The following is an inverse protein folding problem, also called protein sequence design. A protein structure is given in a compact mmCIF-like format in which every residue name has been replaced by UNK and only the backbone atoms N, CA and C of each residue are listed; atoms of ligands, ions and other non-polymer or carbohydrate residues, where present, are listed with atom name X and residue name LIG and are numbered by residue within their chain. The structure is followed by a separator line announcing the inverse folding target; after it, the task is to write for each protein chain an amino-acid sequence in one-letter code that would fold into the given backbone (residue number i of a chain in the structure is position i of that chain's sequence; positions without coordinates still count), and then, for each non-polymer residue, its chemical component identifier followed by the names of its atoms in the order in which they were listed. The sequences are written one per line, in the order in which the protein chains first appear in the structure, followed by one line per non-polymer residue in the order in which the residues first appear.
data_IF_423416484649
#
_entry.id   IF_423416484649
#
_cell.length_a   1.000
_cell.length_b   1.000
_cell.length_c   1.000
_cell.angle_alpha   90.00
_cell.angle_beta   90.00
_cell.angle_gamma   90.00
#
_symmetry.space_group_name_H-M   'P 1'
#
loop_
_entity.id
_entity.type
_entity.pdbx_description
1 polymer ?
#
# COMPACT_ATOMS: atom_id res chain seq x y z
N UNK A 1 -21.78 -2.33 -6.36
CA UNK A 1 -20.37 -3.14 -6.73
C UNK A 1 -19.93 -3.85 -7.74
N UNK A 2 -18.19 -3.38 -7.54
CA UNK A 2 -17.82 -4.31 -9.20
C UNK A 2 -16.70 -4.91 -8.80
N UNK A 3 -16.73 -6.07 -9.11
CA UNK A 3 -15.72 -6.87 -9.46
C UNK A 3 -14.88 -7.11 -10.91
N UNK A 4 -13.89 -6.81 -10.90
CA UNK A 4 -12.64 -6.68 -11.32
C UNK A 4 -11.46 -7.85 -11.50
N UNK A 5 -10.88 -8.30 -12.46
CA UNK A 5 -10.00 -9.66 -12.48
C UNK A 5 -8.67 -8.64 -12.70
N UNK A 6 -7.67 -8.88 -11.51
CA UNK A 6 -6.46 -8.26 -12.26
C UNK A 6 -5.16 -8.83 -12.30
N UNK A 7 -4.32 -7.97 -13.06
CA UNK A 7 -3.03 -8.42 -13.38
C UNK A 7 -2.22 -8.27 -12.12
N UNK A 8 -0.54 -9.23 -12.38
CA UNK A 8 0.28 -8.28 -11.81
C UNK A 8 1.37 -8.22 -12.39
N UNK A 9 1.77 -6.68 -12.24
CA UNK A 9 3.41 -6.83 -12.29
C UNK A 9 4.28 -7.06 -10.97
N UNK A 10 5.04 -7.67 -11.24
CA UNK A 10 6.18 -8.41 -10.13
C UNK A 10 4.69 -8.69 -8.51
N UNK A 11 5.04 -8.16 -7.74
CA UNK A 11 3.82 -8.26 -6.75
C UNK A 11 2.80 -7.40 -6.74
N UNK A 12 3.01 -6.05 -7.46
CA UNK A 12 1.88 -5.19 -7.59
C UNK A 12 0.59 -5.54 -7.91
N UNK A 13 -0.71 -5.49 -8.04
CA UNK A 13 -1.90 -5.48 -8.41
C UNK A 13 -2.40 -4.51 -9.50
N UNK A 14 -2.62 -4.59 -10.90
CA UNK A 14 -2.69 -4.34 -12.18
C UNK A 14 -4.10 -4.17 -12.25
N UNK A 15 -4.93 -3.21 -12.15
CA UNK A 15 -6.42 -3.39 -12.97
C UNK A 15 -6.73 -2.26 -14.16
N UNK A 16 -7.38 -2.63 -14.76
CA UNK A 16 -8.13 -1.70 -15.75
C UNK A 16 -8.38 -0.49 -15.43
N UNK A 17 -8.52 0.53 -15.68
CA UNK A 17 -9.05 1.93 -15.49
C UNK A 17 -9.52 2.81 -16.64
N UNK A 18 -10.77 3.47 -16.25
CA UNK A 18 -10.81 3.72 -17.34
C UNK A 18 -10.76 5.23 -17.27
N UNK A 19 -9.83 6.19 -17.84
CA UNK A 19 -9.75 7.84 -17.07
C UNK A 19 -10.35 8.82 -18.14
N UNK A 20 -11.55 9.28 -18.19
CA UNK A 20 -11.81 10.22 -19.51
C UNK A 20 -13.20 8.91 -20.04
N UNK A 21 -12.00 9.13 -21.46
CA UNK A 21 -13.12 7.85 -22.49
C UNK A 21 -12.00 6.83 -22.44
N UNK A 22 -10.85 7.06 -22.28
CA UNK A 22 -9.37 5.87 -22.54
C UNK A 22 -9.30 4.81 -20.91
N UNK A 23 -9.29 3.41 -21.23
CA UNK A 23 -8.69 2.74 -20.51
C UNK A 23 -7.44 3.00 -20.48
N UNK A 24 -6.50 2.39 -19.36
CA UNK A 24 -5.33 2.39 -18.62
C UNK A 24 -4.97 1.37 -18.18
N UNK A 25 -3.34 1.02 -17.42
CA UNK A 25 -3.13 0.11 -16.68
C UNK A 25 -2.61 1.06 -15.18
N UNK A 26 -3.39 0.55 -14.30
CA UNK A 26 -3.34 1.27 -12.97
C UNK A 26 -2.75 0.38 -11.95
N UNK A 27 -1.36 0.12 -10.80
CA UNK A 27 -1.08 0.08 -9.96
C UNK A 27 -2.61 -0.07 -8.59
N UNK A 28 -2.72 -0.63 -7.68
CA UNK A 28 -3.66 -0.50 -6.35
C UNK A 28 -2.45 -0.78 -5.59
N UNK A 29 -2.04 0.85 -4.85
CA UNK A 29 -1.34 0.71 -3.72
C UNK A 29 -2.06 1.31 -2.06
N UNK A 30 -1.90 0.78 -1.30
CA UNK A 30 -2.35 1.53 -0.42
C UNK A 30 -1.23 2.34 0.94
N UNK A 31 0.31 1.97 0.01
CA UNK A 31 1.26 2.64 0.86
C UNK A 31 1.67 3.96 -0.46
N UNK A 32 0.90 4.28 -1.32
CA UNK A 32 1.34 5.36 -2.12
C UNK A 32 0.68 6.63 -1.22
N UNK A 33 -0.73 7.08 -0.50
CA UNK A 33 -1.17 7.84 0.00
C UNK A 33 -2.22 8.40 -0.72
N UNK A 34 -1.68 9.14 -2.00
CA UNK A 34 -2.30 9.44 -2.97
C UNK A 34 -2.36 8.99 -4.14
N UNK A 35 -3.33 9.27 -5.06
CA UNK A 35 -3.47 8.67 -5.99
C UNK A 35 -2.67 9.50 -7.32
N UNK A 36 -2.18 8.89 -8.20
CA UNK A 36 -1.09 9.31 -8.95
C UNK A 36 -1.65 9.09 -10.62
N UNK A 37 -1.50 9.79 -11.69
CA UNK A 37 -1.36 9.70 -12.56
C UNK A 37 0.11 10.43 -13.39
N UNK A 38 0.04 9.64 -14.51
CA UNK A 38 1.60 10.17 -15.18
C UNK A 38 0.85 11.56 -15.92
N UNK A 39 1.95 12.37 -16.68
CA UNK A 39 1.90 13.68 -16.91
C UNK A 39 1.28 13.49 -18.30
N UNK A 40 1.63 12.01 -19.30
CA UNK A 40 0.70 12.60 -20.35
C UNK A 40 -0.69 12.02 -20.32
N UNK A 41 -1.39 10.98 -19.28
CA UNK A 41 -2.68 11.13 -18.89
C UNK A 41 -3.37 12.30 -18.25
N UNK A 42 -2.21 13.20 -17.57
CA UNK A 42 -2.82 14.48 -17.09
C UNK A 42 -3.04 15.39 -18.42
N UNK A 43 -2.29 15.55 -19.35
CA UNK A 43 -2.07 16.66 -20.74
C UNK A 43 -3.31 15.97 -21.03
N UNK A 44 -4.23 14.73 -21.61
CA UNK A 44 -4.73 14.27 -21.98
C UNK A 44 -5.79 14.44 -22.01
N UNK A 45 -6.41 15.26 -20.62
CA UNK A 45 -7.60 15.36 -20.21
C UNK A 45 -8.17 16.68 -20.29
N UNK A 46 -7.17 17.07 -20.64
CA UNK A 46 -7.33 19.46 -20.74
C UNK A 46 -7.47 19.31 -19.38
N UNK A 47 -6.83 18.69 -18.16
CA UNK A 47 -6.96 18.33 -16.81
C UNK A 47 -6.79 19.35 -16.36
N UNK A 48 -8.03 20.36 -15.91
CA UNK A 48 -8.05 21.74 -14.72
C UNK A 48 -6.72 21.63 -13.72
N UNK A 49 -6.00 22.22 -13.74
CA UNK A 49 -4.67 21.93 -12.59
C UNK A 49 -5.32 22.95 -11.67
N UNK A 50 -5.33 21.94 -10.44
CA UNK A 50 -6.00 23.00 -9.52
C UNK A 50 -4.80 24.25 -8.77
N UNK A 51 -4.17 24.17 -9.09
CA UNK A 51 -2.65 25.61 -8.77
C UNK A 51 -2.28 24.95 -7.92
N UNK A 52 -2.20 24.00 -6.94
CA UNK A 52 -1.81 23.44 -5.89
C UNK A 52 -0.70 22.20 -5.93
N UNK A 53 -0.14 22.38 -5.04
CA UNK A 53 1.04 21.12 -4.90
C UNK A 53 0.43 20.10 -3.80
N UNK A 54 1.10 18.42 -3.75
CA UNK A 54 0.94 18.00 -2.59
C UNK A 54 2.94 17.48 -2.59
N UNK A 55 3.05 17.47 -1.32
CA UNK A 55 4.51 17.16 -1.14
C UNK A 55 4.10 15.94 0.22
N UNK A 56 4.51 14.73 -0.64
CA UNK A 56 4.66 13.05 -0.30
C UNK A 56 5.86 12.62 -0.01
N UNK A 57 6.23 11.49 0.84
CA UNK A 57 7.66 11.25 1.47
C UNK A 57 7.66 9.84 1.32
N UNK A 58 8.49 9.62 0.41
CA UNK A 58 8.95 8.34 0.44
C UNK A 58 9.27 7.59 2.39
N UNK A 59 9.30 6.17 1.96
CA UNK A 59 9.97 5.46 3.49
C UNK A 59 11.04 5.27 4.25
N UNK A 60 12.00 6.32 2.62
CA UNK A 60 13.29 6.90 3.16
C UNK A 60 13.34 8.03 3.74
N UNK A 61 11.70 8.86 3.88
CA UNK A 61 12.02 10.22 4.88
C UNK A 61 11.88 11.42 3.39
N UNK A 62 12.58 11.03 1.58
CA UNK A 62 12.75 11.97 1.18
C UNK A 62 11.10 12.54 0.67
N UNK A 63 11.55 13.82 0.64
CA UNK A 63 9.91 14.86 -0.18
C UNK A 63 10.17 14.84 -1.52
N UNK A 64 8.16 14.54 -1.62
CA UNK A 64 8.30 14.55 -3.43
C UNK A 64 7.29 15.31 -3.47
N UNK A 65 7.52 16.35 -4.45
CA UNK A 65 6.29 17.54 -4.52
C UNK A 65 5.69 17.15 -6.08
N UNK A 66 4.24 16.73 -6.12
CA UNK A 66 3.62 16.52 -7.13
C UNK A 66 3.01 17.99 -7.35
N UNK A 67 2.35 18.27 -9.03
CA UNK A 67 1.41 19.17 -8.94
C UNK A 67 -0.03 18.47 -8.51
N UNK A 68 -0.81 18.67 -8.27
CA UNK A 68 -2.36 18.07 -8.34
C UNK A 68 -3.25 18.48 -9.35
N UNK A 69 -4.15 17.84 -10.09
CA UNK A 69 -4.95 17.79 -10.77
C UNK A 69 -6.62 17.86 -10.84
N UNK A 70 -7.52 17.87 -10.72
CA UNK A 70 -8.98 17.98 -11.03
C UNK A 70 -9.06 16.76 -12.19
N UNK A 71 -9.11 15.49 -11.96
CA UNK A 71 -9.61 14.18 -13.26
C UNK A 71 -11.44 13.94 -13.30
N UNK A 72 -11.89 14.60 -14.30
CA UNK A 72 -13.27 14.34 -13.98
C UNK A 72 -13.89 13.27 -13.97
N UNK A 73 -13.63 12.51 -14.43
CA UNK A 73 -13.87 10.79 -14.34
C UNK A 73 -13.08 9.88 -14.11
N UNK A 74 -12.92 8.74 -13.31
CA UNK A 74 -12.32 8.01 -13.18
C UNK A 74 -13.31 6.65 -12.63
N UNK A 75 -13.06 5.48 -13.35
CA UNK A 75 -14.13 4.23 -13.67
C UNK A 75 -13.28 2.99 -13.16
N UNK A 76 -13.34 2.18 -12.27
CA UNK A 76 -12.99 1.00 -12.11
C UNK A 76 -14.24 -0.06 -12.52
N UNK A 77 -13.99 -0.50 -13.40
CA UNK A 77 -15.68 -1.13 -13.99
C UNK A 77 -16.59 -0.23 -13.65
N UNK A 78 -17.65 -0.78 -12.68
CA UNK A 78 -19.13 0.20 -12.45
C UNK A 78 -18.26 0.78 -11.04
N UNK A 79 -17.31 1.02 -10.61
CA UNK A 79 -16.97 2.19 -9.79
C UNK A 79 -17.10 3.05 -10.22
N UNK A 80 -17.55 4.35 -10.21
CA UNK A 80 -16.84 5.56 -10.79
C UNK A 80 -16.99 6.40 -9.92
N UNK A 81 -15.40 7.47 -9.91
CA UNK A 81 -15.62 8.34 -8.66
C UNK A 81 -15.06 9.64 -9.85
N UNK A 82 -16.23 10.69 -9.68
CA UNK A 82 -16.62 12.01 -10.28
C UNK A 82 -15.27 13.23 -9.78
N UNK A 83 -14.36 13.92 -10.27
CA UNK A 83 -13.68 15.39 -10.05
C UNK A 83 -12.84 14.72 -8.68
N UNK A 84 -12.12 13.65 -9.04
CA UNK A 84 -11.17 13.18 -8.10
C UNK A 84 -10.09 13.94 -8.12
N UNK A 85 -9.35 14.70 -7.17
CA UNK A 85 -8.10 15.16 -7.34
C UNK A 85 -6.76 13.96 -6.87
N UNK A 86 -6.04 13.91 -7.97
CA UNK A 86 -4.28 13.61 -8.31
C UNK A 86 -3.37 14.38 -8.13
N UNK A 87 -2.40 13.68 -7.69
CA UNK A 87 -0.87 13.69 -8.12
C UNK A 87 -0.47 13.75 -9.44
N UNK A 88 0.37 14.22 -9.96
CA UNK A 88 1.03 14.17 -11.44
C UNK A 88 2.44 14.03 -11.24
N UNK A 89 2.69 13.04 -11.51
CA UNK A 89 4.04 12.30 -11.42
C UNK A 89 4.66 10.95 -12.55
N UNK A 90 5.38 10.95 -13.37
CA UNK A 90 6.19 9.83 -13.58
C UNK A 90 7.02 8.72 -12.93
N UNK A 91 6.26 7.87 -12.64
CA UNK A 91 6.90 6.53 -12.25
C UNK A 91 7.42 5.61 -12.61
N UNK A 92 7.43 5.62 -13.79
CA UNK A 92 8.33 4.51 -15.18
C UNK A 92 6.94 4.70 -16.13
N UNK A 93 7.40 3.33 -17.20
CA UNK A 93 7.34 2.93 -17.93
C UNK A 93 5.99 2.09 -18.17
N UNK A 94 6.12 1.07 -17.01
CA UNK A 94 5.10 -0.05 -16.84
C UNK A 94 3.78 0.10 -16.58
N UNK A 95 3.02 1.50 -16.20
CA UNK A 95 1.88 1.85 -15.83
C UNK A 95 2.11 3.35 -16.09
N UNK A 96 0.54 3.63 -16.07
CA UNK A 96 0.31 5.41 -15.92
C UNK A 96 -0.10 6.08 -14.66
N UNK A 97 -0.57 4.76 -13.83
CA UNK A 97 -0.68 5.68 -12.60
C UNK A 97 -1.28 4.43 -11.03
N UNK A 98 -0.84 4.91 -10.64
CA UNK A 98 -1.62 4.41 -8.30
C UNK A 98 -2.64 4.80 -8.44
N UNK A 99 -3.53 4.25 -8.13
CA UNK A 99 -5.11 4.58 -6.99
C UNK A 99 -4.28 4.20 -6.00
N UNK A 100 -4.76 5.31 -4.98
CA UNK A 100 -4.42 5.09 -3.62
C UNK A 100 -5.36 4.91 -2.80
N UNK A 101 -5.70 5.14 -1.46
CA UNK A 101 -6.69 4.57 -0.42
C UNK A 101 -8.10 5.82 -0.42
N UNK A 102 -7.25 7.19 -0.77
CA UNK A 102 -8.44 8.10 -0.73
C UNK A 102 -9.82 7.70 -1.95
N UNK A 103 -8.64 7.02 -3.44
CA UNK A 103 -9.70 6.92 -4.49
C UNK A 103 -10.85 6.14 -3.93
N UNK A 104 -11.08 4.90 -2.95
CA UNK A 104 -11.92 4.29 -2.44
C UNK A 104 -12.70 4.63 -0.97
N UNK A 105 -12.79 6.11 -1.22
CA UNK A 105 -13.43 6.41 0.10
C UNK A 105 -14.97 5.95 -0.14
N UNK A 106 -15.03 6.02 1.11
CA UNK A 106 -17.03 5.42 1.33
C UNK A 106 -17.02 3.63 1.19
N UNK A 107 -16.13 3.04 0.44
CA UNK A 107 -16.12 1.67 0.05
C UNK A 107 -15.08 0.78 0.88
N UNK A 108 -15.53 -0.34 0.56
CA UNK A 108 -14.46 -1.50 0.94
C UNK A 108 -13.92 -2.16 -0.13
N UNK A 109 -12.56 -2.13 -0.63
CA UNK A 109 -11.98 -3.00 -1.63
C UNK A 109 -11.58 -4.24 -0.70
N UNK A 110 -12.03 -5.39 -1.61
CA UNK A 110 -11.16 -6.65 -1.44
C UNK A 110 -10.42 -7.40 -2.55
N UNK A 111 -9.28 -7.37 -2.28
CA UNK A 111 -8.12 -8.34 -2.78
C UNK A 111 -8.08 -9.79 -2.74
N UNK A 112 -8.58 -10.46 -4.00
CA UNK A 112 -8.24 -12.11 -3.56
C UNK A 112 -7.36 -12.87 -4.37
N UNK A 113 -6.50 -13.06 -4.01
CA UNK A 113 -4.98 -13.81 -4.80
C UNK A 113 -5.47 -14.75 -5.16
N UNK A 114 -6.19 -15.80 -4.99
CA UNK A 114 -6.82 -16.77 -5.58
C UNK A 114 -7.25 -17.26 -6.81
N UNK A 115 -8.70 -15.92 -6.39
CA UNK A 115 -9.72 -15.78 -7.84
C UNK A 115 -8.73 -14.35 -8.60
N UNK A 116 -7.98 -13.84 -8.36
CA UNK A 116 -7.32 -13.03 -9.12
C UNK A 116 -8.25 -11.69 -9.55
N UNK A 117 -9.19 -11.43 -8.37
CA UNK A 117 -10.19 -9.83 -8.38
C UNK A 117 -9.80 -9.21 -7.09
N UNK A 118 -10.41 -8.06 -7.54
CA UNK A 118 -10.68 -6.84 -7.05
C UNK A 118 -12.23 -6.45 -6.67
N UNK A 119 -12.69 -6.05 -5.93
CA UNK A 119 -13.72 -5.96 -5.36
C UNK A 119 -14.25 -5.10 -4.78
N UNK A 120 -14.61 -3.54 -5.04
CA UNK A 120 -15.75 -2.75 -4.68
C UNK A 120 -16.55 -2.87 -4.47
N UNK A 121 -17.10 -2.50 -3.30
CA UNK A 121 -18.65 -1.91 -2.71
C UNK A 121 -18.44 -1.30 -1.71
N UNK A 122 -20.02 -0.71 -1.98
CA UNK A 122 -20.22 0.25 -0.76
C UNK A 122 -19.87 -0.25 0.69
N UNK A 123 -19.43 0.16 1.60
CA UNK A 123 -18.83 0.45 2.45
C UNK A 123 -20.06 -0.70 3.53
N UNK A 124 -20.74 -0.16 3.86
CA UNK A 124 -22.60 -0.39 4.50
C UNK A 124 -22.96 -2.26 4.45
N UNK A 125 -22.30 -2.42 2.85
CA UNK A 125 -23.07 -3.79 2.37
C UNK A 125 -21.82 -4.27 2.57
N UNK A 126 -20.71 -4.45 2.67
CA UNK A 126 -19.44 -5.51 3.34
C UNK A 126 -20.21 -5.86 4.83
N UNK A 127 -19.57 -7.01 4.66
CA UNK A 127 -19.43 -8.27 6.27
C UNK A 127 -18.30 -8.76 5.95
N UNK A 128 -17.70 -8.71 7.08
CA UNK A 128 -16.47 -9.46 7.39
C UNK A 128 -16.77 -10.79 7.43
N UNK A 129 -15.56 -11.35 7.23
CA UNK A 129 -15.69 -12.93 6.46
C UNK A 129 -14.30 -13.21 7.76
N UNK A 130 -13.85 -11.92 8.34
CA UNK A 130 -12.03 -12.61 9.44
C UNK A 130 -12.16 -11.71 10.25
N UNK A 131 -11.05 -11.60 10.57
CA UNK A 131 -10.57 -10.61 12.24
C UNK A 131 -10.85 -9.34 11.95
N UNK A 132 -11.76 -8.44 12.06
CA UNK A 132 -11.97 -6.90 11.87
C UNK A 132 -10.35 -6.10 12.50
N UNK A 133 -9.51 -5.67 11.94
CA UNK A 133 -8.24 -5.10 12.65
C UNK A 133 -8.53 -3.28 12.32
N UNK A 134 -8.32 -2.60 13.48
CA UNK A 134 -8.52 -1.09 13.80
C UNK A 134 -7.42 -0.36 12.96
N UNK A 135 -7.68 0.30 11.98
CA UNK A 135 -6.55 1.25 11.32
C UNK A 135 -6.74 2.50 11.72
N UNK A 136 -5.08 2.67 12.21
CA UNK A 136 -5.20 4.00 12.23
C UNK A 136 -4.56 5.34 10.85
N UNK A 137 -5.82 5.80 10.16
CA UNK A 137 -5.51 6.40 9.27
C UNK A 137 -5.35 7.82 9.15
N UNK A 138 -3.97 8.40 8.94
CA UNK A 138 -3.09 9.69 8.43
C UNK A 138 -4.02 10.30 7.57
N UNK A 139 -4.48 11.15 7.93
CA UNK A 139 -4.54 12.32 7.03
C UNK A 139 -3.75 13.24 6.50
N UNK A 140 -3.67 13.87 5.06
CA UNK A 140 -3.14 15.17 5.21
C UNK A 140 -3.55 15.55 3.74
N UNK A 141 -4.54 16.56 3.40
CA UNK A 141 -5.06 17.20 1.91
C UNK A 141 -4.90 16.28 1.25
N UNK A 142 -4.70 15.62 0.36
CA UNK A 142 -5.45 14.34 -0.38
C UNK A 142 -4.88 12.97 -0.79
N UNK A 143 -4.00 12.83 0.50
CA UNK A 143 -3.29 11.49 1.18
C UNK A 143 -4.20 10.84 2.42
N UNK A 144 -4.69 9.26 2.31
CA UNK A 144 -4.47 9.06 3.26
C UNK A 144 -3.49 7.37 3.70
N UNK A 145 -3.24 7.55 4.72
CA UNK A 145 -1.79 6.34 4.87
C UNK A 145 -2.65 5.53 6.04
N UNK A 146 -2.99 4.25 5.53
CA UNK A 146 -3.62 3.07 6.85
C UNK A 146 -2.07 2.99 7.49
N UNK A 147 -2.15 2.37 9.11
CA UNK A 147 -1.66 1.76 9.76
C UNK A 147 -1.72 0.63 10.73
N UNK A 148 -1.67 0.23 11.18
CA UNK A 148 -2.02 -0.84 12.51
C UNK A 148 -0.78 -1.36 13.12
N UNK A 149 -1.56 -1.61 14.32
CA UNK A 149 -0.31 -2.51 15.46
C UNK A 149 0.02 -3.55 15.20
N UNK A 150 1.54 -4.05 14.81
CA UNK A 150 2.20 -5.17 14.82
C UNK A 150 3.11 -5.57 15.80
N UNK A 151 2.89 -6.89 16.51
CA UNK A 151 3.49 -7.00 17.55
C UNK A 151 5.21 -8.39 17.10
N UNK A 152 6.06 -7.70 17.37
CA UNK A 152 7.21 -8.49 17.66
C UNK A 152 7.35 -9.65 18.20
N UNK A 153 8.69 -10.56 17.64
CA UNK A 153 9.03 -11.60 18.55
C UNK A 153 9.44 -11.23 19.82
N UNK A 154 9.94 -9.99 20.47
CA UNK A 154 9.81 -9.39 21.74
C UNK A 154 8.71 -9.08 22.73
N UNK A 155 7.35 -9.18 22.17
CA UNK A 155 5.86 -8.65 22.61
C UNK A 155 6.11 -7.04 22.43
N UNK A 156 7.04 -6.57 21.92
CA UNK A 156 6.33 -5.28 21.93
C UNK A 156 6.31 -5.25 20.22
N UNK A 157 4.39 -3.78 20.63
CA UNK A 157 4.16 -3.33 19.92
C UNK A 157 4.30 -2.08 19.22
N UNK A 158 4.49 -2.13 17.64
CA UNK A 158 5.29 -1.08 16.93
C UNK A 158 3.99 -0.90 15.99
N UNK A 159 4.13 0.97 15.36
CA UNK A 159 2.90 1.19 14.49
C UNK A 159 3.01 1.11 12.83
N UNK A 160 3.13 0.07 12.29
CA UNK A 160 2.91 -0.27 10.86
C UNK A 160 2.31 0.07 9.69
N UNK A 161 2.62 0.79 8.53
CA UNK A 161 2.06 1.10 7.27
C UNK A 161 1.47 -0.24 7.00
N UNK A 162 0.19 -0.29 6.13
CA UNK A 162 -0.56 -1.12 5.31
C UNK A 162 0.24 -0.65 3.96
N UNK A 163 1.32 -1.53 3.22
CA UNK A 163 1.21 -0.87 2.29
C UNK A 163 1.43 -1.88 0.97
N UNK A 164 0.45 -2.03 0.04
CA UNK A 164 0.31 -3.56 -1.10
C UNK A 164 1.32 -2.85 -2.29
N UNK A 165 1.65 -2.21 -2.18
CA UNK A 165 2.85 -1.61 -3.00
C UNK A 165 4.34 -2.15 -2.50
N UNK A 166 4.33 -2.90 -1.92
CA UNK A 166 5.51 -3.62 -1.10
C UNK A 166 5.45 -4.99 -0.77
N UNK A 167 6.65 -5.40 -1.19
CA UNK A 167 6.72 -7.47 -1.57
C UNK A 167 6.94 -7.76 -0.19
N UNK A 168 7.45 -6.89 0.95
CA UNK A 168 7.99 -6.96 1.93
C UNK A 168 7.52 -6.78 3.37
N UNK A 169 7.78 -7.27 4.23
CA UNK A 169 7.67 -6.86 5.44
C UNK A 169 9.32 -6.29 5.89
N UNK A 170 8.84 -5.06 6.24
CA UNK A 170 9.66 -3.52 6.15
C UNK A 170 9.77 -2.99 7.65
N UNK A 171 10.83 -3.16 8.34
CA UNK A 171 10.88 -2.88 9.66
C UNK A 171 11.77 -1.59 10.14
N UNK A 172 12.02 -0.44 10.39
CA UNK A 172 12.99 0.26 10.97
C UNK A 172 14.39 -0.48 11.63
N UNK A 173 15.34 0.00 11.35
CA UNK A 173 16.68 -0.46 11.80
C UNK A 173 16.75 -0.91 13.49
N UNK A 174 15.79 0.32 13.95
CA UNK A 174 15.84 -0.12 15.79
C UNK A 174 15.18 -1.22 16.24
N UNK A 175 14.39 -1.70 15.34
CA UNK A 175 13.96 -2.72 16.14
C UNK A 175 14.27 -4.59 15.46
N UNK A 176 15.37 -4.31 14.87
CA UNK A 176 16.56 -5.58 14.54
C UNK A 176 16.52 -6.43 16.05
N UNK A 177 16.85 -5.35 16.97
CA UNK A 177 17.14 -6.46 18.25
C UNK A 177 16.03 -6.69 18.43
N UNK A 178 14.80 -6.16 18.72
CA UNK A 178 13.45 -6.25 18.95
C UNK A 178 13.02 -7.95 18.32
N UNK A 179 13.30 -7.93 17.25
CA UNK A 179 13.83 -9.18 16.22
C UNK A 179 14.53 -10.54 16.84
N UNK A 180 15.25 -10.34 17.44
CA UNK A 180 16.65 -11.16 17.96
C UNK A 180 17.10 -10.84 16.82
N UNK A 181 17.77 -9.71 15.86
CA UNK A 181 18.65 -9.38 14.66
C UNK A 181 19.94 -9.09 15.47
N UNK A 182 20.99 -9.13 15.00
CA UNK A 182 22.36 -8.34 15.15
C UNK A 182 22.51 -8.50 13.76
N UNK A 183 22.28 -7.24 13.11
CA UNK A 183 22.95 -6.71 12.02
C UNK A 183 23.56 -6.54 11.21
N UNK A 184 25.06 -6.86 12.32
CA UNK A 184 26.50 -7.24 12.05
C UNK A 184 26.66 -9.06 11.86
N UNK A 185 25.50 -9.73 12.15
CA UNK A 185 25.67 -11.05 11.70
C UNK A 185 25.78 -11.46 10.13
N UNK A 186 27.20 -12.17 10.26
CA UNK A 186 27.66 -12.48 9.04
C UNK A 186 26.34 -13.23 8.03
N UNK A 187 25.05 -13.93 8.59
CA UNK A 187 24.05 -14.42 8.37
C UNK A 187 22.88 -13.49 7.65
N UNK A 188 22.86 -12.22 8.27
CA UNK A 188 21.68 -11.33 7.72
C UNK A 188 22.75 -10.65 5.83
N UNK A 189 21.79 -10.57 5.25
CA UNK A 189 22.13 -10.41 3.77
C UNK A 189 22.00 -9.10 3.83
N UNK A 190 23.03 -8.27 3.64
CA UNK A 190 22.93 -6.70 3.83
C UNK A 190 23.45 -6.36 2.03
N UNK A 191 22.97 -5.12 1.39
CA UNK A 191 22.81 -4.94 -0.30
C UNK A 191 22.75 -3.38 0.71
N UNK A 192 23.48 -2.56 -0.54
CA UNK A 192 23.34 -1.13 -0.62
C UNK A 192 22.96 -0.33 -2.01
N UNK A 193 22.78 0.69 -2.40
CA UNK A 193 22.71 0.71 -3.15
C UNK A 193 22.03 2.83 -3.06
N UNK A 194 21.66 2.82 -4.96
CA UNK A 194 21.38 4.69 -4.89
C UNK A 194 19.54 4.53 -5.90
N UNK A 195 19.16 5.19 -4.81
CA UNK A 195 17.31 5.60 -5.87
C UNK A 195 18.07 6.40 -6.98
N UNK A 196 17.31 6.62 -7.93
CA UNK A 196 16.91 7.63 -9.41
C UNK A 196 17.10 8.96 -9.10
N UNK A 197 17.22 9.33 -7.52
CA UNK A 197 16.90 10.82 -7.13
C UNK A 197 18.49 10.79 -6.59
N UNK A 198 19.35 9.98 -6.43
CA UNK A 198 21.13 9.78 -5.97
C UNK A 198 20.64 9.60 -4.13
N UNK A 199 19.62 9.35 -3.98
CA UNK A 199 19.42 8.84 -2.06
C UNK A 199 20.17 7.40 -2.11
N UNK A 200 21.13 7.59 -1.63
CA UNK A 200 21.76 5.97 -0.66
C UNK A 200 20.69 5.39 0.10
N UNK A 201 20.77 4.28 -0.35
CA UNK A 201 20.15 3.26 1.04
C UNK A 201 21.13 2.09 1.37
N UNK A 202 20.87 1.52 2.12
CA UNK A 202 21.09 0.20 2.95
C UNK A 202 20.38 -0.50 3.61
N UNK A 203 20.07 -1.63 2.77
CA UNK A 203 19.06 -3.11 3.51
C UNK A 203 19.46 -4.14 4.05
N UNK A 204 19.23 -4.68 5.11
CA UNK A 204 19.10 -5.63 5.40
C UNK A 204 17.95 -6.86 5.35
N UNK A 205 19.01 -8.04 5.70
CA UNK A 205 17.55 -9.38 5.41
C UNK A 205 17.88 -10.50 5.92
N UNK A 206 17.54 -10.86 7.05
CA UNK A 206 17.29 -11.57 8.16
C UNK A 206 15.98 -12.31 8.19
N UNK A 207 16.03 -13.81 8.71
CA UNK A 207 14.77 -14.81 8.74
C UNK A 207 14.52 -14.53 10.28
N UNK A 208 13.98 -14.40 10.69
CA UNK A 208 14.03 -13.82 12.88
C UNK A 208 13.33 -14.96 13.30
N UNK A 209 13.83 -15.57 14.59
CA UNK A 209 13.37 -16.59 15.16
C UNK A 209 12.11 -16.13 16.07
N UNK A 210 10.86 -16.76 16.09
CA UNK A 210 9.70 -16.83 16.55
C UNK A 210 8.84 -16.10 15.65
N UNK A 211 8.17 -15.27 15.81
CA UNK A 211 6.55 -15.20 14.91
C UNK A 211 6.18 -13.68 14.99
N UNK A 212 5.73 -12.71 13.92
CA UNK A 212 5.13 -11.34 14.16
C UNK A 212 3.43 -11.51 13.93
N UNK A 213 2.99 -10.66 14.29
CA UNK A 213 0.98 -10.70 14.25
C UNK A 213 0.65 -9.48 14.03
N UNK A 214 -0.71 -9.24 13.45
CA UNK A 214 -1.57 -7.82 14.01
C UNK A 214 -2.04 -7.89 15.40
N UNK A 215 -1.88 -6.96 16.19
CA UNK A 215 -2.25 -6.98 17.52
C UNK A 215 -3.63 -7.31 18.11
N UNK A 216 -4.61 -7.07 17.07
CA UNK A 216 -5.42 -6.79 17.18
C UNK A 216 -6.21 -8.39 16.58
N UNK A 217 -5.75 -9.43 15.90
CA UNK A 217 -5.55 -10.39 15.48
C UNK A 217 -4.27 -11.41 15.96
N UNK A 218 -4.70 -12.15 16.72
CA UNK A 218 -3.01 -12.90 16.96
C UNK A 218 -3.04 -13.63 15.85
N UNK A 219 -4.37 -14.80 15.61
CA UNK A 219 -4.11 -15.46 14.83
C UNK A 219 -3.29 -15.35 13.08
N UNK A 220 -2.97 -13.94 13.21
CA UNK A 220 -2.63 -13.70 12.02
C UNK A 220 -0.94 -14.11 11.95
N UNK A 221 -0.61 -14.50 13.17
CA UNK A 221 0.45 -15.36 12.96
C UNK A 221 1.29 -15.76 12.06
N UNK A 222 2.71 -14.89 11.50
CA UNK A 222 3.99 -15.45 10.86
C UNK A 222 5.24 -15.95 11.12
N UNK A 223 5.28 -17.09 11.37
CA UNK A 223 6.74 -17.93 12.04
C UNK A 223 7.80 -17.46 11.12
N UNK A 224 8.55 -17.22 11.66
CA UNK A 224 10.25 -17.44 10.66
C UNK A 224 9.99 -16.36 9.84
N UNK A 225 9.81 -15.22 9.50
CA UNK A 225 9.20 -14.52 8.31
C UNK A 225 10.40 -14.00 8.00
N UNK A 226 10.85 -13.76 6.46
CA UNK A 226 11.97 -13.29 6.37
C UNK A 226 11.45 -11.35 6.49
N UNK A 227 12.27 -10.93 7.04
CA UNK A 227 11.81 -9.36 7.22
C UNK A 227 13.49 -8.22 6.28
N UNK A 228 12.78 -7.30 6.17
CA UNK A 228 13.76 -5.99 5.83
C UNK A 228 13.84 -5.44 6.86
N UNK A 229 15.50 -4.70 7.28
CA UNK A 229 15.55 -3.80 7.97
C UNK A 229 16.35 -2.76 7.45
N UNK A 230 16.01 -1.62 7.19
CA UNK A 230 15.98 -0.55 6.45
C UNK A 230 15.94 0.79 7.33
N UNK A 231 16.56 1.89 7.60
CA UNK A 231 16.63 3.34 7.89
C UNK A 231 15.09 4.03 7.32
N UNK A 232 13.97 4.04 7.98
CA UNK A 232 12.56 4.87 7.62
C UNK A 232 12.13 5.49 8.52
N UNK A 233 11.34 6.24 8.00
CA UNK A 233 10.79 7.38 9.13
C UNK A 233 9.10 6.42 9.70
N UNK A 234 8.89 5.50 9.62
CA UNK A 234 8.05 4.56 10.01
C UNK A 234 8.44 3.57 11.07
N UNK A 235 7.78 3.20 12.01
CA UNK A 235 8.17 2.06 12.44
C UNK A 235 8.72 0.93 11.82
N UNK A 236 7.96 0.69 10.64
CA UNK A 236 7.76 -0.26 9.74
C UNK A 236 6.71 -0.09 8.22
N UNK A 237 6.32 -1.20 7.93
CA UNK A 237 5.23 -1.33 6.80
C UNK A 237 5.14 -2.83 6.75
N UNK A 238 3.39 -3.29 6.25
CA UNK A 238 3.57 -5.00 6.58
C UNK A 238 3.07 -4.80 4.89
N UNK A 239 3.74 -5.61 3.74
CA UNK A 239 3.33 -5.94 2.45
C UNK A 239 2.68 -6.77 1.99
N UNK A 240 2.74 -7.18 0.68
CA UNK A 240 2.11 -8.20 -0.05
C UNK A 240 2.75 -9.90 0.55
N UNK A 241 4.25 -9.65 0.85
CA UNK A 241 4.35 -10.71 1.77
C UNK A 241 3.67 -11.04 2.55
N UNK A 242 3.03 -10.44 3.63
CA UNK A 242 2.23 -10.65 5.13
C UNK A 242 0.93 -10.87 4.87
N UNK A 243 0.45 -9.55 3.88
CA UNK A 243 -0.92 -9.40 3.84
C UNK A 243 -1.57 -10.43 2.98
N UNK A 244 -1.04 -10.97 1.62
CA UNK A 244 -1.72 -12.28 0.33
C UNK A 244 -1.06 -13.58 0.97
N UNK A 245 -1.18 -13.55 2.45
CA UNK A 245 -1.90 -14.95 3.30
C UNK A 245 -3.56 -14.82 2.92
N UNK A 246 -4.19 -13.97 3.02
CA UNK A 246 -5.36 -13.57 3.25
C UNK A 246 -5.62 -12.97 1.86
N UNK A 247 -7.41 -13.64 2.11
CA UNK A 247 -8.56 -12.27 1.31
C UNK A 247 -8.43 -10.97 2.14
N UNK A 248 -7.77 -10.11 1.62
CA UNK A 248 -7.25 -8.66 2.01
C UNK A 248 -8.37 -7.85 1.90
N UNK A 249 -9.28 -6.99 2.41
CA UNK A 249 -10.53 -5.82 2.82
C UNK A 249 -9.46 -4.53 3.04
N UNK A 250 -9.52 -3.73 2.56
CA UNK A 250 -9.35 -2.33 3.04
C UNK A 250 -11.07 -1.39 3.37
N UNK A 251 -10.78 -0.72 4.19
CA UNK A 251 -11.86 0.29 4.53
C UNK A 251 -11.83 1.50 5.24
N UNK A 252 -11.16 2.36 4.36
CA UNK A 252 -10.26 3.57 4.64
C UNK A 252 -11.41 4.45 5.48
N UNK A 253 -12.63 4.71 5.11
CA UNK A 253 -13.31 5.45 5.73
C UNK A 253 -14.09 4.87 7.15
N UNK A 254 -14.03 3.59 6.99
CA UNK A 254 -14.37 2.77 8.21
C UNK A 254 -13.18 2.55 9.45
N UNK A 255 -12.09 2.80 9.04
CA UNK A 255 -10.97 2.76 9.19
C UNK A 255 -10.47 1.51 9.92
N UNK A 256 -10.63 0.52 9.02
CA UNK A 256 -10.69 -0.84 9.24
C UNK A 256 -9.88 -1.87 8.31
N UNK A 257 -9.31 -3.09 8.63
CA UNK A 257 -8.54 -4.27 7.68
C UNK A 257 -9.40 -4.93 7.97
N UNK A 258 -9.80 -6.16 7.44
CA UNK A 258 -10.15 -7.23 7.52
C UNK A 258 -9.16 -8.51 6.62
N UNK A 259 -9.39 -9.26 7.14
CA UNK A 259 -8.08 -10.31 6.47
C UNK A 259 -8.90 -11.91 6.88
N UNK A 260 -10.03 -12.01 5.78
CA UNK A 260 -10.57 -13.00 5.39
C UNK A 260 -9.38 -14.60 5.00
N UNK A 261 -9.92 -15.59 5.44
CA UNK A 261 -9.44 -16.85 5.15
C UNK A 261 -9.14 -16.76 3.72
N UNK A 262 -8.24 -17.44 2.64
CA UNK A 262 -7.79 -17.44 1.33
C UNK A 262 -9.03 -19.10 0.87
N UNK A 263 -9.06 -19.19 -0.13
CA UNK A 263 -9.77 -20.26 -0.92
C UNK A 263 -9.19 -21.25 -1.00
N UNK A 264 -9.11 -22.39 -1.05
CA UNK A 264 -7.94 -23.95 -1.13
C UNK A 264 -8.85 -24.21 -2.73
#
# INVERSE_FOLDING_TARGET
MTTIAFDRVQHLVQVPVTVGTTEYRFLVDTGIGTTVISSAVADRLDGATTGETFTGRRMSGQAIEVPLVRVPRIALGDFVVEGHVAGVADLGDAFVGILGPTFFENHSVTTDPDAKTLTVRPRESFRADGPEIPLEVRRESVSADPFVQLVLPSGREITVEVDTGSDSLILDTRFAADCGVDLADPKVSMRTGTDETGYEWQRHWATIAGSVHLAAAPQTAQAAPRIMFQDIIHDGLVGTGYLERYRMTFDITGARLVLGARTL
#
